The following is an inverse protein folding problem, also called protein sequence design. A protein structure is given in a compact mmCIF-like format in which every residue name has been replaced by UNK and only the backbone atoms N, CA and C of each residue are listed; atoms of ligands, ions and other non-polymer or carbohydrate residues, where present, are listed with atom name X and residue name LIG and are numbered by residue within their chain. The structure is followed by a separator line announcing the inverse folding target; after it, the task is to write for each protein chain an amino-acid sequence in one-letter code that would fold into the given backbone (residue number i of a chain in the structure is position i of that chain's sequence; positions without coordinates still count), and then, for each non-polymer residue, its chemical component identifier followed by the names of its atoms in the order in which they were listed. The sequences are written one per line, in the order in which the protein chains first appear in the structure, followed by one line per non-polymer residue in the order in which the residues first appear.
data_IF_244836093022
#
_entry.id   IF_244836093022
#
_cell.length_a   1.000
_cell.length_b   1.000
_cell.length_c   1.000
_cell.angle_alpha   90.00
_cell.angle_beta   90.00
_cell.angle_gamma   90.00
#
_symmetry.space_group_name_H-M   'P 1'
#
loop_
_entity.id
_entity.type
_entity.pdbx_description
1 polymer ?
#
# COMPACT_ATOMS: atom_id res chain seq x y z
N UNK A 1 -46.57 -43.42 19.73
CA UNK A 1 -47.30 -42.17 20.86
C UNK A 1 -47.32 -40.77 20.23
N UNK A 2 -47.80 -40.16 20.38
CA UNK A 2 -48.23 -39.02 20.16
C UNK A 2 -47.63 -37.63 20.69
N UNK A 3 -47.66 -36.47 20.04
CA UNK A 3 -48.89 -35.69 19.24
C UNK A 3 -48.38 -34.55 18.71
N UNK A 4 -48.11 -34.35 17.76
CA UNK A 4 -48.82 -33.23 16.72
C UNK A 4 -49.35 -31.47 17.79
N UNK A 5 -49.12 -30.54 17.49
CA UNK A 5 -49.74 -29.11 18.05
C UNK A 5 -49.00 -28.05 16.57
N UNK A 6 -50.13 -27.88 15.86
CA UNK A 6 -50.01 -27.44 14.92
C UNK A 6 -50.95 -25.70 15.57
N UNK A 7 -49.96 -24.69 15.15
CA UNK A 7 -50.97 -23.18 15.45
C UNK A 7 -50.48 -22.39 14.25
N UNK A 8 -51.42 -21.82 13.28
CA UNK A 8 -51.10 -21.23 12.45
C UNK A 8 -51.64 -19.21 12.87
N UNK A 9 -51.01 -18.89 12.80
CA UNK A 9 -51.36 -16.92 12.78
C UNK A 9 -50.69 -16.13 11.95
N UNK A 10 -51.81 -15.96 11.03
CA UNK A 10 -51.48 -15.24 9.26
C UNK A 10 -52.19 -13.77 10.17
N UNK A 11 -51.82 -12.41 9.93
CA UNK A 11 -52.15 -11.28 10.15
C UNK A 11 -51.49 -10.75 9.32
N UNK A 12 -52.42 -10.28 7.91
CA UNK A 12 -52.36 -9.16 7.25
C UNK A 12 -52.60 -7.72 7.35
N UNK A 13 -51.67 -6.62 7.62
CA UNK A 13 -52.21 -5.14 7.67
C UNK A 13 -51.51 -4.58 6.65
N UNK A 14 -52.32 -3.72 5.99
CA UNK A 14 -51.48 -3.18 4.32
C UNK A 14 -51.95 -1.46 4.70
N UNK A 15 -51.22 -0.70 5.32
CA UNK A 15 -52.01 0.75 5.08
C UNK A 15 -50.55 1.50 4.20
N UNK A 16 -51.91 1.41 3.01
CA UNK A 16 -51.43 2.52 2.09
C UNK A 16 -51.81 4.10 2.58
N UNK A 17 -50.52 5.14 3.00
CA UNK A 17 -51.24 6.61 2.62
C UNK A 17 -50.66 7.24 1.03
N UNK A 18 -51.43 7.28 0.59
CA UNK A 18 -51.46 8.00 -0.47
C UNK A 18 -51.09 9.72 -0.12
N UNK A 19 -49.92 10.32 -0.36
CA UNK A 19 -49.32 11.65 -0.30
C UNK A 19 -49.82 12.25 -2.08
N UNK A 20 -50.84 13.56 -1.91
CA UNK A 20 -51.55 14.33 -3.16
C UNK A 20 -50.48 15.35 -2.79
N UNK A 21 -49.68 15.22 -4.51
CA UNK A 21 -49.34 16.66 -5.26
C UNK A 21 -50.41 17.83 -5.66
N UNK A 22 -49.56 18.66 -4.73
CA UNK A 22 -50.09 19.77 -4.80
C UNK A 22 -49.46 20.87 -6.03
N UNK A 23 -50.35 21.29 -6.56
CA UNK A 23 -49.74 21.88 -7.83
C UNK A 23 -48.98 23.63 -7.64
N UNK A 24 -47.65 23.64 -8.29
CA UNK A 24 -47.41 25.16 -8.45
C UNK A 24 -48.12 26.19 -8.90
N UNK A 25 -47.72 27.17 -8.83
CA UNK A 25 -48.11 27.88 -9.27
C UNK A 25 -47.36 28.89 -10.54
N UNK A 26 -48.21 29.04 -11.38
CA UNK A 26 -47.38 29.93 -12.55
C UNK A 26 -47.26 31.34 -12.20
N UNK A 27 -46.39 31.80 -12.40
CA UNK A 27 -45.64 33.22 -12.12
C UNK A 27 -45.22 33.61 -13.91
N UNK A 28 -45.87 34.79 -14.66
CA UNK A 28 -45.73 35.53 -15.48
C UNK A 28 -44.87 36.06 -16.34
N UNK A 29 -44.50 35.62 -17.27
CA UNK A 29 -43.32 36.55 -17.92
C UNK A 29 -43.55 38.03 -18.20
N UNK A 30 -42.70 39.34 -17.69
CA UNK A 30 -41.92 39.74 -18.09
C UNK A 30 -40.66 40.49 -18.81
N UNK A 31 -40.99 40.74 -19.83
CA UNK A 31 -40.05 41.26 -20.93
C UNK A 31 -39.48 42.45 -21.19
N UNK A 32 -38.14 42.74 -21.07
CA UNK A 32 -37.37 43.97 -21.06
C UNK A 32 -36.41 43.71 -22.00
N UNK A 33 -35.69 44.35 -22.30
CA UNK A 33 -34.98 44.37 -24.12
C UNK A 33 -33.06 44.28 -23.34
N UNK A 34 -32.85 43.65 -24.13
CA UNK A 34 -31.67 43.45 -24.76
C UNK A 34 -30.89 44.77 -24.88
N UNK A 35 -29.95 45.18 -24.15
CA UNK A 35 -28.59 45.76 -24.32
C UNK A 35 -27.34 44.73 -24.71
N UNK A 36 -27.04 44.71 -26.15
CA UNK A 36 -25.71 43.87 -25.94
C UNK A 36 -24.50 44.59 -26.00
N UNK A 37 -23.56 44.26 -25.11
CA UNK A 37 -22.45 44.85 -24.77
C UNK A 37 -21.32 43.81 -24.87
N UNK A 38 -20.98 43.30 -26.01
CA UNK A 38 -19.65 42.30 -26.34
C UNK A 38 -18.52 42.36 -25.82
N UNK A 39 -18.63 42.31 -24.53
CA UNK A 39 -16.78 42.31 -24.04
C UNK A 39 -16.19 41.32 -24.49
N UNK A 40 -15.77 41.21 -25.75
CA UNK A 40 -14.75 39.98 -25.75
C UNK A 40 -13.56 39.80 -24.83
N UNK A 41 -13.97 38.88 -24.14
CA UNK A 41 -12.96 38.40 -22.97
C UNK A 41 -11.61 37.85 -23.70
N UNK A 42 -10.44 38.37 -24.43
CA UNK A 42 -9.30 37.46 -24.65
C UNK A 42 -8.78 36.75 -24.15
N UNK A 43 -8.97 35.10 -23.84
CA UNK A 43 -8.16 34.30 -23.32
C UNK A 43 -7.00 34.33 -23.61
N UNK A 44 -6.48 34.82 -22.95
CA UNK A 44 -5.04 34.11 -22.55
C UNK A 44 -4.79 33.18 -22.38
N UNK A 45 -4.22 32.65 -23.34
CA UNK A 45 -3.55 30.86 -22.87
C UNK A 45 -2.48 30.88 -22.09
N UNK A 46 -2.59 30.69 -21.04
CA UNK A 46 -1.58 30.52 -20.20
C UNK A 46 -0.86 29.16 -20.53
N UNK A 47 0.44 29.91 -21.13
CA UNK A 47 1.81 29.11 -21.24
C UNK A 47 1.68 27.63 -20.09
N UNK A 48 1.83 26.43 -20.63
CA UNK A 48 2.25 25.78 -19.38
C UNK A 48 3.21 25.95 -18.97
N UNK A 49 3.08 26.65 -17.61
CA UNK A 49 4.27 26.66 -16.70
C UNK A 49 5.30 25.82 -16.21
N UNK A 50 6.41 26.21 -17.29
CA UNK A 50 7.43 24.91 -16.89
C UNK A 50 7.28 24.98 -15.52
N UNK A 51 7.29 23.09 -15.50
CA UNK A 51 7.39 22.95 -14.12
C UNK A 51 9.27 22.48 -14.09
N UNK A 52 9.27 23.51 -13.24
CA UNK A 52 10.76 23.54 -12.21
C UNK A 52 10.78 22.33 -11.82
N UNK A 53 11.86 21.52 -12.02
CA UNK A 53 12.17 19.58 -12.15
C UNK A 53 12.30 19.93 -10.40
N UNK A 54 11.75 19.29 -9.63
CA UNK A 54 12.05 19.32 -8.35
C UNK A 54 13.25 18.22 -7.84
N UNK A 55 14.20 19.01 -6.74
CA UNK A 55 15.50 17.98 -6.68
C UNK A 55 14.82 16.66 -6.17
N UNK A 56 15.61 16.04 -6.20
CA UNK A 56 15.62 14.71 -5.33
C UNK A 56 15.31 14.87 -3.86
N UNK A 57 16.04 15.75 -3.21
CA UNK A 57 15.51 16.01 -2.00
C UNK A 57 14.67 16.81 -1.37
N UNK A 58 13.71 17.29 -2.59
CA UNK A 58 12.40 17.21 -2.73
C UNK A 58 11.26 16.57 -2.75
N UNK A 59 11.73 15.83 -3.64
CA UNK A 59 10.87 14.72 -3.81
C UNK A 59 11.02 13.22 -2.74
N UNK A 60 11.81 13.27 -2.32
CA UNK A 60 12.54 12.59 -1.32
C UNK A 60 12.20 12.48 0.48
N UNK A 61 11.53 13.96 0.68
CA UNK A 61 11.58 14.97 2.05
C UNK A 61 10.32 14.57 2.61
N UNK A 62 9.05 14.05 2.05
CA UNK A 62 7.63 13.14 2.81
C UNK A 62 8.23 11.83 3.43
N UNK A 63 9.05 10.70 2.27
CA UNK A 63 9.55 9.60 2.83
C UNK A 63 10.60 9.48 3.97
N UNK A 64 11.50 10.22 3.99
CA UNK A 64 12.40 10.34 4.71
C UNK A 64 12.12 10.71 6.17
N UNK A 65 10.85 11.57 5.88
CA UNK A 65 9.95 12.12 7.42
C UNK A 65 9.49 10.60 8.41
N UNK A 66 9.66 9.55 7.86
CA UNK A 66 9.02 8.78 9.06
C UNK A 66 10.37 7.12 7.93
N UNK A 67 10.39 6.84 6.90
CA UNK A 67 11.36 6.18 6.63
C UNK A 67 12.97 6.12 6.99
N UNK A 68 13.19 7.34 7.14
CA UNK A 68 14.22 7.85 7.33
C UNK A 68 14.32 7.92 9.08
N UNK A 69 13.53 7.61 9.85
CA UNK A 69 13.50 7.71 11.54
C UNK A 69 13.83 6.34 12.10
N UNK A 70 14.92 5.96 12.50
CA UNK A 70 14.92 4.70 13.25
C UNK A 70 13.66 4.17 14.19
N UNK A 71 13.42 3.00 14.13
CA UNK A 71 12.20 2.78 15.06
C UNK A 71 10.47 3.47 15.08
N UNK A 72 11.03 4.56 13.94
CA UNK A 72 9.51 4.77 13.97
C UNK A 72 8.23 3.86 13.84
N UNK A 73 7.27 4.15 14.25
CA UNK A 73 5.92 3.44 13.86
C UNK A 73 4.64 4.22 13.50
N UNK A 74 4.34 3.31 12.40
CA UNK A 74 2.88 3.65 11.88
C UNK A 74 1.92 2.91 13.00
N UNK A 75 0.69 2.93 13.34
CA UNK A 75 -0.19 2.96 14.09
C UNK A 75 -1.32 2.23 13.22
N UNK A 76 -1.46 2.22 11.98
CA UNK A 76 -2.56 1.82 10.84
C UNK A 76 -1.95 0.57 10.11
N UNK A 77 -2.80 -0.68 9.98
CA UNK A 77 -4.39 -0.95 10.88
C UNK A 77 -3.90 -1.80 12.00
N UNK A 78 -2.33 -1.50 12.42
CA UNK A 78 -2.03 -2.13 13.67
C UNK A 78 -0.51 -1.32 14.29
N UNK A 79 -0.02 -1.57 15.13
CA UNK A 79 0.81 -0.88 15.49
C UNK A 79 2.39 -1.92 14.82
N UNK A 80 3.45 -1.24 14.11
CA UNK A 80 4.50 -1.54 13.65
C UNK A 80 5.39 -0.43 12.94
N UNK A 81 6.71 -0.91 12.83
CA UNK A 81 7.57 -0.35 12.94
C UNK A 81 7.57 0.31 11.21
N UNK A 82 7.59 1.21 10.81
CA UNK A 82 7.71 1.98 9.21
C UNK A 82 8.88 0.88 8.36
N UNK A 83 8.82 0.33 7.17
CA UNK A 83 9.92 -0.61 6.80
C UNK A 83 10.55 0.18 6.48
N UNK A 84 12.23 -0.50 6.10
CA UNK A 84 13.41 0.08 5.87
C UNK A 84 13.21 -0.05 4.62
N UNK A 85 13.17 0.85 3.78
CA UNK A 85 13.43 1.05 1.93
C UNK A 85 15.40 1.52 1.74
N UNK A 86 15.89 2.01 1.80
CA UNK A 86 16.86 1.94 2.07
C UNK A 86 17.48 0.35 1.52
N UNK A 87 18.37 0.57 0.44
CA UNK A 87 18.54 -1.09 -0.39
C UNK A 87 17.68 -1.51 -0.86
N UNK A 88 16.53 -1.22 -0.69
CA UNK A 88 15.59 -2.32 -1.45
C UNK A 88 15.64 -1.68 -3.12
N UNK A 89 15.36 -2.47 -3.92
CA UNK A 89 15.65 -2.80 -5.34
C UNK A 89 14.26 -2.08 -5.76
N UNK A 90 15.06 -0.60 -6.89
CA UNK A 90 14.51 0.28 -7.45
C UNK A 90 12.92 -0.13 -8.23
N UNK A 91 13.12 -1.44 -8.72
CA UNK A 91 11.62 -1.68 -9.72
C UNK A 91 10.39 -2.33 -8.76
N UNK A 92 11.13 -2.73 -7.50
CA UNK A 92 9.81 -3.49 -6.34
C UNK A 92 9.49 -1.67 -5.80
N UNK A 93 10.38 -0.94 -5.20
CA UNK A 93 9.88 0.09 -4.71
C UNK A 93 8.95 1.24 -5.67
N UNK A 94 9.48 1.28 -7.18
CA UNK A 94 8.54 1.50 -8.07
C UNK A 94 6.94 0.89 -8.48
N UNK A 95 7.04 -0.33 -8.21
CA UNK A 95 5.73 -0.88 -8.64
C UNK A 95 5.06 -0.73 -6.87
N UNK A 96 5.33 -0.82 -6.12
CA UNK A 96 4.83 -0.76 -4.53
C UNK A 96 3.96 0.75 -4.66
N UNK A 97 5.18 2.15 -5.04
CA UNK A 97 4.45 3.01 -5.24
C UNK A 97 3.25 3.16 -6.30
N UNK A 98 3.63 3.00 -7.39
CA UNK A 98 2.33 2.84 -8.32
C UNK A 98 1.08 1.67 -8.05
N UNK A 99 0.98 0.65 -6.95
CA UNK A 99 0.24 -0.01 -6.54
C UNK A 99 -0.30 0.69 -5.52
N UNK A 100 0.23 1.53 -4.61
CA UNK A 100 -0.82 2.19 -3.80
C UNK A 100 -1.60 3.52 -4.39
N UNK A 101 -0.66 3.56 -5.55
CA UNK A 101 -1.11 5.01 -6.06
C UNK A 101 -2.94 4.62 -6.66
N UNK A 102 -2.07 3.28 -7.30
CA UNK A 102 -3.99 2.48 -8.26
C UNK A 102 -5.18 1.73 -6.99
N UNK A 103 -4.37 1.57 -6.12
CA UNK A 103 -5.09 1.19 -5.03
C UNK A 103 -5.24 -0.13 -4.76
N UNK A 104 -4.14 -1.20 -5.56
CA UNK A 104 -4.22 -2.53 -5.40
C UNK A 104 -2.88 -2.98 -4.15
N UNK A 105 -2.84 -1.86 -3.86
CA UNK A 105 -2.13 -1.72 -2.02
C UNK A 105 -2.30 -0.82 -1.17
N UNK A 106 -3.07 -1.32 -0.40
CA UNK A 106 -4.07 -0.18 0.70
C UNK A 106 -3.56 0.13 1.38
N UNK A 107 -3.09 1.56 1.81
CA UNK A 107 -2.96 1.56 3.00
C UNK A 107 -2.95 3.75 2.99
N UNK A 108 -3.76 4.53 3.74
CA UNK A 108 -3.93 5.75 3.45
C UNK A 108 -3.24 6.30 3.43
N UNK A 109 -2.02 6.33 4.64
CA UNK A 109 -0.34 7.07 4.82
C UNK A 109 -0.18 7.35 2.83
N UNK A 110 0.52 6.14 2.82
CA UNK A 110 1.24 5.88 1.60
C UNK A 110 0.09 6.06 0.59
N UNK A 111 -0.53 6.12 0.33
CA UNK A 111 -1.95 6.49 -1.22
C UNK A 111 -1.85 7.92 -1.39
N UNK A 112 -2.43 8.35 0.10
CA UNK A 112 -2.08 9.77 -0.63
C UNK A 112 -0.22 10.31 -0.79
N UNK A 113 0.74 10.36 0.28
CA UNK A 113 2.03 10.39 -0.24
C UNK A 113 1.86 9.84 -2.23
N UNK A 114 1.84 8.82 -2.41
CA UNK A 114 1.94 8.17 -3.86
C UNK A 114 1.09 8.73 -4.71
N UNK A 115 0.33 9.53 -4.37
CA UNK A 115 -0.58 10.24 -5.44
C UNK A 115 -0.44 11.34 -6.05
N UNK A 116 -0.04 11.70 -4.63
CA UNK A 116 1.06 13.32 -5.61
C UNK A 116 2.82 12.67 -6.14
N UNK A 117 2.89 11.90 -6.67
CA UNK A 117 4.11 11.91 -7.55
C UNK A 117 3.71 11.37 -9.29
N UNK A 118 3.75 11.98 -10.19
CA UNK A 118 4.49 11.65 -11.13
C UNK A 118 5.34 10.12 -10.97
N UNK A 119 5.06 9.64 -12.41
CA UNK A 119 5.86 8.44 -12.60
C UNK A 119 7.49 8.90 -12.57
N UNK A 120 7.57 9.51 -12.97
CA UNK A 120 9.25 10.53 -13.29
C UNK A 120 9.61 10.42 -12.05
N UNK A 121 8.89 10.77 -10.68
CA UNK A 121 8.80 11.15 -9.22
C UNK A 121 9.16 9.64 -8.67
N UNK A 122 8.06 8.88 -8.85
CA UNK A 122 8.50 7.49 -8.59
C UNK A 122 9.49 6.57 -9.14
N UNK A 123 10.10 6.71 -10.27
CA UNK A 123 11.53 6.32 -11.14
C UNK A 123 12.59 6.92 -9.99
N UNK A 124 12.46 8.06 -9.97
CA UNK A 124 13.54 9.17 -9.21
C UNK A 124 13.50 8.58 -7.54
N UNK A 125 12.54 8.64 -7.03
CA UNK A 125 12.69 8.06 -5.73
C UNK A 125 13.19 6.99 -5.62
N UNK A 126 12.52 5.48 -6.48
CA UNK A 126 12.92 4.24 -6.45
C UNK A 126 14.32 4.03 -6.65
N UNK A 127 14.99 4.91 -7.66
CA UNK A 127 16.45 4.53 -7.82
C UNK A 127 17.07 5.37 -6.65
N UNK A 128 16.82 6.38 -6.16
CA UNK A 128 17.33 7.10 -4.87
C UNK A 128 17.93 6.17 -3.51
N UNK A 129 16.37 5.55 -3.34
CA UNK A 129 16.25 5.15 -1.98
C UNK A 129 17.40 3.11 -2.74
N UNK A 130 17.16 2.42 -3.80
CA UNK A 130 18.31 1.71 -4.24
C UNK A 130 19.31 2.11 -4.09
N UNK A 131 20.04 2.84 -4.25
CA UNK A 131 21.45 3.51 -4.56
C UNK A 131 22.08 3.81 -2.64
N UNK A 132 21.22 3.89 -1.75
CA UNK A 132 21.71 3.94 -0.06
C UNK A 132 21.85 3.23 0.60
N UNK A 133 21.22 1.57 -0.69
CA UNK A 133 22.03 0.62 0.11
C UNK A 133 23.18 -0.16 -0.52
N UNK A 134 23.78 0.36 -1.68
CA UNK A 134 25.28 0.01 -2.49
C UNK A 134 26.13 0.65 -1.74
N UNK A 135 26.68 -0.23 -0.34
CA UNK A 135 27.82 -0.75 0.51
C UNK A 135 28.79 -1.39 -0.01
N UNK A 136 30.10 -1.41 -0.93
CA UNK A 136 30.95 -2.38 -1.22
C UNK A 136 31.38 -3.43 -0.30
N UNK A 137 31.44 -2.76 0.94
CA UNK A 137 31.75 -3.58 2.04
C UNK A 137 31.07 -4.76 2.36
N UNK A 138 29.44 -4.51 2.22
CA UNK A 138 28.19 -5.92 2.40
C UNK A 138 28.10 -6.34 1.14
N UNK A 139 29.54 -7.95 1.92
CA UNK A 139 29.04 -9.26 1.11
C UNK A 139 28.23 -10.17 2.08
N UNK A 140 26.81 -9.88 1.48
CA UNK A 140 25.72 -10.83 2.04
C UNK A 140 26.48 -12.60 1.81
N UNK A 141 25.67 -13.37 2.51
CA UNK A 141 26.12 -14.55 1.99
C UNK A 141 25.79 -15.56 1.16
N UNK A 142 25.68 -16.20 0.18
CA UNK A 142 25.08 -16.89 -0.64
C UNK A 142 23.53 -17.58 -0.40
N UNK A 143 23.33 -18.07 1.08
CA UNK A 143 22.72 -18.68 1.53
C UNK A 143 21.91 -18.09 2.69
N UNK A 144 20.61 -18.28 3.71
CA UNK A 144 20.53 -17.37 4.93
C UNK A 144 21.80 -17.85 5.91
N UNK A 145 22.30 -17.11 6.39
CA UNK A 145 23.16 -16.85 7.56
C UNK A 145 22.81 -17.96 8.98
N UNK A 146 21.59 -18.09 9.02
CA UNK A 146 20.38 -18.84 9.98
C UNK A 146 19.84 -19.94 9.31
N UNK A 147 20.02 -21.06 10.13
CA UNK A 147 18.79 -21.97 9.76
C UNK A 147 17.67 -21.66 10.90
N UNK A 148 16.68 -21.93 9.79
CA UNK A 148 15.74 -22.21 10.65
C UNK A 148 15.12 -23.14 11.73
N UNK A 149 14.68 -23.33 12.71
CA UNK A 149 13.93 -24.05 13.39
C UNK A 149 12.88 -25.23 12.65
N UNK A 150 13.12 -26.32 12.71
CA UNK A 150 12.07 -27.26 11.80
C UNK A 150 10.56 -26.90 11.69
N UNK A 151 10.21 -26.16 12.42
CA UNK A 151 8.88 -25.92 11.88
C UNK A 151 8.80 -24.70 10.93
N UNK A 152 9.68 -23.71 11.07
CA UNK A 152 9.83 -22.56 10.24
C UNK A 152 10.37 -23.48 9.00
N UNK A 153 11.32 -24.24 9.00
CA UNK A 153 12.04 -24.90 7.78
C UNK A 153 10.55 -25.51 6.83
N UNK A 154 10.05 -26.24 7.81
CA UNK A 154 7.82 -27.09 6.98
C UNK A 154 7.81 -25.89 6.57
N UNK A 155 7.78 -24.48 7.03
CA UNK A 155 6.84 -23.79 6.95
C UNK A 155 6.75 -22.97 5.17
N UNK A 156 8.84 -22.68 5.26
CA UNK A 156 9.79 -22.22 4.04
C UNK A 156 9.62 -23.27 3.17
N UNK A 157 9.28 -24.30 3.13
CA UNK A 157 9.37 -25.47 1.74
C UNK A 157 8.27 -25.42 1.40
N UNK A 158 6.85 -25.55 2.24
CA UNK A 158 5.50 -25.07 1.30
C UNK A 158 5.37 -23.97 1.07
N UNK A 159 5.86 -22.84 1.63
CA UNK A 159 5.71 -21.82 0.63
C UNK A 159 6.45 -21.63 -0.42
N UNK A 160 7.70 -22.40 -0.43
CA UNK A 160 8.64 -22.10 -1.54
C UNK A 160 9.16 -20.74 -1.81
N UNK A 161 9.53 -19.97 -0.69
CA UNK A 161 9.95 -18.77 -0.35
C UNK A 161 11.06 -18.46 -1.24
N UNK A 162 12.17 -19.40 -1.09
CA UNK A 162 13.55 -18.95 -1.76
C UNK A 162 13.38 -19.32 -2.97
N UNK A 163 12.20 -19.76 -3.78
CA UNK A 163 12.23 -19.92 -5.33
C UNK A 163 11.96 -18.25 -6.03
N UNK A 164 11.68 -17.30 -4.91
CA UNK A 164 11.37 -15.69 -5.58
C UNK A 164 12.24 -15.00 -4.90
N UNK A 165 12.59 -15.09 -3.54
CA UNK A 165 13.10 -14.00 -2.73
C UNK A 165 14.40 -14.36 -2.30
N UNK A 166 15.21 -15.68 -3.25
CA UNK A 166 16.64 -16.01 -3.46
C UNK A 166 16.84 -16.55 -2.05
N UNK A 167 17.75 -17.34 -1.78
CA UNK A 167 18.25 -18.34 -1.01
C UNK A 167 18.35 -17.64 0.49
N UNK A 168 19.41 -16.27 0.14
CA UNK A 168 19.31 -15.80 1.73
C UNK A 168 18.56 -14.92 1.60
N UNK A 169 17.08 -14.61 1.06
CA UNK A 169 15.98 -13.37 1.07
C UNK A 169 16.46 -12.24 1.00
N UNK A 170 17.84 -11.52 0.24
CA UNK A 170 18.11 -10.43 0.14
C UNK A 170 18.34 -10.58 -1.56
N UNK A 171 18.49 -11.65 -1.78
CA UNK A 171 18.72 -11.19 -3.36
C UNK A 171 18.04 -11.97 -4.21
N UNK A 172 16.49 -11.31 -4.23
CA UNK A 172 15.56 -11.91 -5.27
C UNK A 172 16.23 -12.39 -6.47
N UNK A 173 15.14 -12.99 -7.30
CA UNK A 173 15.61 -13.94 -8.34
C UNK A 173 15.19 -12.97 -9.53
N UNK A 174 14.26 -11.96 -9.42
CA UNK A 174 13.62 -10.96 -10.31
C UNK A 174 13.92 -10.04 -9.51
N UNK A 175 13.81 -8.74 -10.33
CA UNK A 175 14.38 -7.14 -9.47
C UNK A 175 12.79 -6.50 -8.88
N UNK A 176 11.72 -7.13 -9.72
CA UNK A 176 10.46 -6.82 -8.95
C UNK A 176 10.13 -7.48 -7.78
N UNK A 177 10.80 -8.32 -7.45
CA UNK A 177 10.17 -8.88 -6.27
C UNK A 177 11.40 -8.22 -4.91
N UNK A 178 10.52 -8.19 -3.57
CA UNK A 178 11.43 -7.41 -2.68
C UNK A 178 12.59 -8.49 -1.98
N UNK A 179 13.44 -8.19 -1.73
CA UNK A 179 14.17 -8.08 -0.65
C UNK A 179 13.92 -7.93 0.64
N UNK A 180 13.85 -8.95 1.55
CA UNK A 180 12.93 -9.23 2.74
C UNK A 180 13.91 -9.52 3.68
N UNK A 181 15.34 -10.26 3.80
CA UNK A 181 15.88 -10.13 4.80
C UNK A 181 16.14 -9.19 5.36
N UNK A 182 16.17 -8.95 7.21
CA UNK A 182 16.32 -7.83 8.03
C UNK A 182 15.22 -7.06 8.14
N UNK A 183 14.29 -7.41 7.21
CA UNK A 183 13.18 -6.40 7.71
C UNK A 183 12.53 -6.05 8.73
N UNK A 184 11.65 -5.16 9.40
CA UNK A 184 11.24 -5.24 10.14
C UNK A 184 9.87 -6.52 10.52
N UNK A 185 10.01 -7.35 11.57
CA UNK A 185 9.01 -8.72 12.01
C UNK A 185 7.58 -8.28 11.86
N UNK A 186 7.34 -7.29 12.60
CA UNK A 186 6.04 -6.69 12.67
C UNK A 186 5.51 -6.22 11.51
N UNK A 187 6.52 -5.56 10.69
CA UNK A 187 5.92 -4.87 9.54
C UNK A 187 6.13 -6.40 8.51
N UNK A 188 6.55 -7.34 8.02
CA UNK A 188 6.73 -8.14 7.41
C UNK A 188 5.23 -8.70 7.82
N UNK A 189 4.86 -9.33 9.27
CA UNK A 189 3.73 -9.79 9.18
C UNK A 189 2.59 -9.46 9.22
N UNK A 190 2.68 -7.44 9.67
CA UNK A 190 1.72 -7.14 8.62
C UNK A 190 1.20 -7.24 7.05
N UNK A 191 2.47 -7.45 6.45
CA UNK A 191 2.45 -7.39 5.00
C UNK A 191 1.81 -8.66 4.40
N UNK A 192 2.45 -9.66 5.25
CA UNK A 192 1.65 -10.90 5.05
C UNK A 192 0.39 -11.41 5.55
N UNK A 193 -0.30 -10.26 6.65
CA UNK A 193 -1.54 -10.75 6.39
C UNK A 193 -2.62 -10.06 5.70
N UNK A 194 -1.55 -9.07 5.03
CA UNK A 194 -2.58 -7.70 3.89
C UNK A 194 -2.51 -8.50 2.74
N UNK A 195 -1.87 -9.51 2.44
CA UNK A 195 -2.14 -10.42 1.27
C UNK A 195 -3.37 -11.45 1.70
N UNK A 196 -3.73 -11.41 2.69
CA UNK A 196 -4.89 -12.38 2.87
C UNK A 196 -6.31 -11.99 2.98
N UNK A 197 -6.09 -10.29 3.02
CA UNK A 197 -7.59 -9.52 3.34
C UNK A 197 -7.89 -8.80 1.89
N UNK A 198 -8.64 -9.40 1.45
CA UNK A 198 -9.29 -9.56 0.24
C UNK A 198 -10.38 -7.87 0.29
N UNK A 199 -11.17 -8.02 1.82
CA UNK A 199 -12.26 -7.31 2.12
C UNK A 199 -12.20 -5.79 2.77
N UNK A 200 -11.25 -5.91 3.07
CA UNK A 200 -10.89 -4.48 3.54
C UNK A 200 -10.24 -3.39 3.13
N UNK A 201 -11.17 -2.11 2.59
CA UNK A 201 -11.18 -1.36 1.70
C UNK A 201 -9.65 0.03 2.11
N UNK A 202 -9.59 -0.34 3.61
CA UNK A 202 -8.35 0.81 4.11
C UNK A 202 -6.90 -0.01 4.06
N UNK A 203 -6.72 -1.31 4.07
CA UNK A 203 -5.36 -2.21 4.37
C UNK A 203 -5.90 -3.28 3.69
N UNK A 204 -4.89 -3.71 2.76
CA UNK A 204 -4.65 -5.04 1.59
C UNK A 204 -3.67 -4.50 0.63
N UNK A 205 -3.22 -5.92 0.01
CA UNK A 205 -2.33 -5.87 -0.73
C UNK A 205 -2.70 -6.99 -2.04
N UNK A 206 -3.48 -6.98 -3.04
CA UNK A 206 -4.00 -7.25 -4.29
C UNK A 206 -3.04 -8.00 -5.00
N UNK A 207 -2.24 -9.03 -4.31
CA UNK A 207 -1.29 -9.66 -5.27
C UNK A 207 -1.57 -11.19 -5.40
N UNK A 208 -1.46 -11.32 -7.12
CA UNK A 208 -2.39 -13.06 -6.45
C UNK A 208 -1.05 -14.18 -6.15
N UNK A 209 0.30 -13.81 -6.59
CA UNK A 209 0.74 -14.98 -6.33
C UNK A 209 1.01 -14.89 -4.53
N UNK A 210 1.82 -13.88 -3.56
CA UNK A 210 1.35 -13.92 -2.45
C UNK A 210 0.25 -14.25 -1.62
N UNK A 211 -0.95 -13.57 -2.29
CA UNK A 211 -2.56 -13.78 -1.95
C UNK A 211 -2.34 -15.07 -1.46
N UNK A 212 -2.30 -16.17 -2.86
CA UNK A 212 -2.26 -17.48 -2.94
C UNK A 212 -1.35 -18.33 -1.94
N UNK A 213 -0.12 -17.83 -1.86
CA UNK A 213 0.57 -17.88 -0.49
C UNK A 213 0.46 -17.72 0.75
N UNK A 214 0.08 -16.61 1.30
CA UNK A 214 -0.22 -16.51 2.42
C UNK A 214 -1.48 -16.89 3.07
N UNK A 215 -2.47 -16.99 2.26
CA UNK A 215 -3.74 -17.98 2.50
C UNK A 215 -3.64 -19.23 3.18
N UNK A 216 -2.75 -19.88 2.40
CA UNK A 216 -2.09 -21.30 3.25
C UNK A 216 -1.84 -21.13 4.85
N UNK A 217 -1.80 -20.45 5.83
CA UNK A 217 -0.89 -20.31 6.70
C UNK A 217 -1.75 -19.53 7.65
N UNK A 218 -1.77 -20.08 8.72
CA UNK A 218 -2.78 -19.53 10.14
C UNK A 218 -1.82 -17.77 10.48
N UNK A 219 -2.08 -16.98 11.09
CA UNK A 219 -1.55 -16.00 11.55
C UNK A 219 -0.70 -16.19 12.72
N UNK A 220 -0.18 -17.73 13.44
CA UNK A 220 0.49 -17.55 14.13
C UNK A 220 2.42 -17.90 13.01
N UNK A 221 1.95 -18.80 12.41
CA UNK A 221 2.55 -19.07 11.02
C UNK A 221 3.02 -18.23 10.44
N UNK A 222 2.58 -17.35 9.76
CA UNK A 222 3.27 -15.90 9.25
C UNK A 222 3.82 -15.22 10.08
N UNK A 223 3.53 -15.11 11.76
CA UNK A 223 4.29 -14.91 12.27
C UNK A 223 5.62 -14.73 12.77
N UNK A 224 5.44 -16.50 12.72
CA UNK A 224 6.87 -17.08 12.85
C UNK A 224 7.94 -17.36 11.55
N UNK A 225 7.29 -17.50 10.25
CA UNK A 225 7.92 -16.55 9.11
C UNK A 225 8.75 -15.52 9.32
N UNK A 226 8.06 -14.35 9.55
CA UNK A 226 8.42 -12.82 9.84
C UNK A 226 9.58 -12.97 10.53
N UNK A 227 9.76 -13.39 12.04
CA UNK A 227 10.49 -13.46 12.54
C UNK A 227 12.00 -13.94 12.31
N UNK A 228 11.82 -15.17 11.61
CA UNK A 228 12.62 -15.74 10.95
C UNK A 228 13.70 -14.86 10.10
N UNK A 229 12.51 -14.25 8.95
CA UNK A 229 13.44 -13.70 7.85
C UNK A 229 13.77 -12.75 8.26
N UNK A 230 13.14 -11.32 8.94
CA UNK A 230 13.11 -10.51 10.02
C UNK A 230 15.21 -11.13 10.84
N UNK A 231 15.49 -12.00 11.20
CA UNK A 231 16.82 -12.40 11.91
C UNK A 231 17.44 -12.48 10.94
N UNK A 232 17.99 -12.82 9.78
CA UNK A 232 18.68 -12.77 8.69
C UNK A 232 19.53 -11.93 8.43
N UNK A 233 20.71 -11.57 7.95
CA UNK A 233 21.12 -10.85 7.54
C UNK A 233 20.77 -10.04 5.92
N UNK A 234 20.48 -9.13 6.41
CA UNK A 234 19.86 -8.04 5.07
C UNK A 234 20.64 -6.33 4.96
N UNK A 235 20.49 -6.23 3.74
CA UNK A 235 21.55 -4.90 2.75
C UNK A 235 20.35 -3.46 3.52
N UNK A 236 18.79 -3.95 3.34
CA UNK A 236 18.06 -2.79 3.67
C UNK A 236 17.98 -2.15 5.33
N UNK A 237 17.97 -0.79 4.90
CA UNK A 237 18.16 0.10 6.03
C UNK A 237 17.48 1.45 6.51
N UNK A 238 17.43 1.35 7.74
CA UNK A 238 16.84 3.25 7.51
C UNK A 238 18.05 3.90 7.82
N UNK A 239 18.39 4.77 6.90
CA UNK A 239 19.05 5.64 6.43
C UNK A 239 18.39 7.38 7.21
N UNK A 240 18.99 7.62 8.42
CA UNK A 240 18.97 9.16 8.83
C UNK A 240 18.92 10.29 7.66
N UNK A 241 18.58 11.11 6.94
CA UNK A 241 18.93 12.30 6.61
C UNK A 241 18.90 13.75 7.46
N UNK A 242 20.37 13.87 7.59
CA UNK A 242 21.01 15.26 8.48
C UNK A 242 20.77 16.55 8.15
N UNK A 243 20.14 16.45 7.19
CA UNK A 243 19.80 17.86 6.74
C UNK A 243 17.98 18.24 7.27
N UNK A 244 17.56 17.05 7.88
CA UNK A 244 16.02 17.29 8.42
C UNK A 244 16.42 17.53 9.98
N UNK A 245 17.08 17.52 10.39
CA UNK A 245 17.82 17.90 11.87
C UNK A 245 17.47 19.24 11.92
#
# INVERSE_FOLDING_TARGET
MTKLLTTLFALAVACVTSFAQAPAPASSAAKAPATQAAAQQKKAAAAPAATVAKSIEAKVAACVGCHGIKGYQASFPEVYKVPMIAGQGARYIAAALTEYKQGSRRHPTMRSVASALTDQDIADVASYFESLGKDPAVNLPAAADKAPNPQVAGLLQKAACVSCHGANFARPIDPSYPKIAGQHADYLFVALKAYKSDSNPSAGRSNGIMGAIAKQFSNNELKALAAYVSSLEGDLKTVPEDRFK
#
